data_IF_585151308507
#
_entry.id   IF_585151308507
#
_cell.length_a   1.000
_cell.length_b   1.000
_cell.length_c   1.000
_cell.angle_alpha   90.00
_cell.angle_beta   90.00
_cell.angle_gamma   90.00
#
_symmetry.space_group_name_H-M   'P 1'
#
loop_
_entity.id
_entity.type
_entity.pdbx_description
1 polymer ?
#
# COMPACT_ATOMS: atom_id res chain seq x y z
N UNK A 1 -38.81 21.56 -25.63
CA UNK A 1 -37.86 22.90 -25.82
C UNK A 1 -37.03 23.26 -24.58
N UNK A 2 -35.84 22.45 -24.95
CA UNK A 2 -34.40 23.78 -25.27
C UNK A 2 -34.67 24.75 -24.32
N UNK A 3 -33.68 24.71 -23.60
CA UNK A 3 -33.02 26.20 -23.31
C UNK A 3 -31.44 25.76 -22.33
N UNK A 4 -30.18 25.14 -23.19
CA UNK A 4 -29.20 25.25 -22.78
C UNK A 4 -28.78 26.72 -22.40
N UNK A 5 -27.61 26.69 -21.12
CA UNK A 5 -26.98 27.26 -20.96
C UNK A 5 -25.56 26.85 -20.62
N UNK A 6 -24.53 27.46 -21.66
CA UNK A 6 -23.05 26.90 -21.68
C UNK A 6 -22.47 28.24 -21.39
N UNK A 7 -21.69 27.72 -20.26
CA UNK A 7 -20.64 28.87 -19.81
C UNK A 7 -19.25 28.22 -20.12
N UNK A 8 -18.50 29.16 -21.36
CA UNK A 8 -16.65 29.32 -21.29
C UNK A 8 -16.46 30.12 -20.50
N UNK A 9 -15.22 30.21 -19.96
CA UNK A 9 -14.73 30.40 -19.64
C UNK A 9 -13.09 30.69 -20.66
N UNK A 10 -13.14 31.90 -21.16
CA UNK A 10 -12.27 32.40 -21.73
C UNK A 10 -10.69 32.35 -21.59
N UNK A 11 -9.91 31.52 -22.08
CA UNK A 11 -8.35 32.12 -22.09
C UNK A 11 -7.89 32.87 -22.81
N UNK A 12 -6.97 34.15 -22.37
CA UNK A 12 -6.09 35.30 -22.89
C UNK A 12 -5.14 34.90 -22.75
N UNK A 13 -3.97 35.02 -23.96
CA UNK A 13 -2.73 34.47 -24.04
C UNK A 13 -1.78 35.73 -24.09
N UNK A 14 -0.63 35.25 -23.62
CA UNK A 14 0.95 35.70 -23.65
C UNK A 14 1.06 36.57 -24.32
N UNK A 15 2.23 37.25 -24.81
CA UNK A 15 3.54 37.51 -25.30
C UNK A 15 3.65 39.13 -25.31
N UNK A 16 4.78 39.84 -25.88
CA UNK A 16 6.48 39.59 -25.44
C UNK A 16 6.94 41.21 -25.21
N UNK A 17 8.31 40.94 -24.94
CA UNK A 17 9.38 41.68 -25.28
C UNK A 17 10.52 41.96 -24.46
N UNK A 18 11.48 42.50 -24.57
CA UNK A 18 12.70 42.43 -25.43
C UNK A 18 13.78 42.11 -24.83
N UNK A 19 14.80 42.15 -25.49
CA UNK A 19 17.06 41.72 -25.21
C UNK A 19 16.93 43.24 -24.84
N UNK A 20 18.20 43.10 -23.77
CA UNK A 20 19.65 43.44 -23.83
C UNK A 20 20.57 43.85 -22.99
N UNK A 21 21.99 43.00 -23.17
CA UNK A 21 22.89 43.01 -22.19
C UNK A 21 23.49 44.61 -22.01
N UNK A 22 24.27 44.81 -21.03
CA UNK A 22 25.57 45.36 -21.09
C UNK A 22 26.20 45.65 -19.42
N UNK A 23 27.61 45.23 -19.80
CA UNK A 23 28.96 45.36 -19.03
C UNK A 23 29.01 46.16 -17.95
N UNK A 24 29.74 45.61 -17.00
CA UNK A 24 30.57 46.63 -15.74
C UNK A 24 31.22 46.31 -14.66
N UNK A 25 32.41 46.18 -14.93
CA UNK A 25 33.77 45.79 -13.69
C UNK A 25 33.69 46.42 -12.62
N UNK A 26 34.25 45.91 -11.41
CA UNK A 26 35.26 45.32 -11.06
C UNK A 26 35.58 45.40 -9.56
N UNK A 27 36.57 44.79 -8.94
CA UNK A 27 37.75 44.82 -7.80
C UNK A 27 37.57 43.44 -6.79
N UNK A 28 38.48 42.47 -6.96
CA UNK A 28 39.23 41.79 -6.07
C UNK A 28 39.19 41.68 -5.08
N UNK A 29 39.63 40.66 -4.38
CA UNK A 29 40.93 39.57 -4.94
C UNK A 29 41.63 38.38 -3.64
N UNK A 30 42.38 37.83 -4.43
CA UNK A 30 43.31 36.71 -3.78
C UNK A 30 43.26 35.50 -4.03
N UNK A 31 44.40 34.95 -4.86
CA UNK A 31 44.66 33.47 -4.98
C UNK A 31 45.54 32.94 -4.11
N UNK A 32 45.42 31.92 -4.34
CA UNK A 32 46.37 30.34 -4.17
C UNK A 32 46.68 29.46 -5.11
N UNK A 33 47.78 29.50 -5.44
CA UNK A 33 48.08 28.33 -5.99
C UNK A 33 49.56 27.85 -5.44
N UNK A 34 49.41 26.75 -5.59
CA UNK A 34 50.74 25.43 -5.42
C UNK A 34 52.06 25.33 -4.53
N UNK A 35 52.21 23.65 -3.97
CA UNK A 35 53.30 23.03 -3.77
C UNK A 35 54.60 23.32 -2.55
N UNK A 36 54.69 22.35 -1.99
CA UNK A 36 55.75 21.20 -2.40
C UNK A 36 56.08 20.40 -1.08
N UNK A 37 56.42 18.98 -1.93
CA UNK A 37 56.51 17.74 -0.85
C UNK A 37 58.33 17.87 -0.14
N UNK A 38 58.34 17.26 0.89
CA UNK A 38 59.57 16.06 1.29
C UNK A 38 59.00 15.85 2.22
N UNK A 39 59.50 14.26 1.72
CA UNK A 39 59.54 12.84 2.56
C UNK A 39 60.42 12.60 3.22
N UNK A 40 61.04 11.25 4.40
CA UNK A 40 60.33 10.02 4.45
C UNK A 40 61.14 9.40 5.67
N UNK A 41 61.10 8.38 6.63
CA UNK A 41 60.81 7.29 5.54
C UNK A 41 60.05 5.96 6.61
N UNK A 42 59.03 5.09 6.28
CA UNK A 42 58.97 3.81 6.31
C UNK A 42 58.48 3.25 7.70
N UNK A 43 57.93 2.37 8.25
CA UNK A 43 57.64 0.95 8.56
C UNK A 43 56.16 0.46 8.22
N UNK A 44 55.91 -0.55 7.10
CA UNK A 44 54.68 -1.44 7.27
C UNK A 44 54.22 -2.31 8.16
N UNK A 45 52.57 -2.38 8.15
CA UNK A 45 52.01 -3.23 9.08
C UNK A 45 50.78 -3.38 7.92
N UNK A 46 51.13 -4.30 6.60
CA UNK A 46 49.29 -4.82 6.35
C UNK A 46 48.76 -6.10 6.87
N UNK A 47 47.90 -5.84 7.71
CA UNK A 47 46.61 -6.68 8.16
C UNK A 47 46.33 -7.85 7.33
N UNK A 48 47.01 -8.68 6.21
CA UNK A 48 45.68 -9.17 5.63
C UNK A 48 44.47 -10.23 6.89
N UNK A 49 43.76 -9.31 6.97
CA UNK A 49 42.65 -10.31 7.77
C UNK A 49 41.79 -11.70 7.12
N UNK A 50 41.98 -12.73 7.33
CA UNK A 50 41.87 -14.24 6.83
C UNK A 50 40.41 -13.58 7.18
N UNK A 51 39.29 -13.82 6.09
CA UNK A 51 37.88 -13.94 6.69
C UNK A 51 37.67 -15.26 6.51
N UNK A 52 37.56 -16.02 7.84
CA UNK A 52 37.27 -17.83 7.69
C UNK A 52 35.50 -17.89 7.15
N UNK A 53 35.40 -18.55 6.82
CA UNK A 53 34.16 -18.99 6.66
C UNK A 53 33.46 -20.07 7.44
N UNK A 54 32.31 -19.25 8.08
CA UNK A 54 31.75 -19.74 9.09
C UNK A 54 30.50 -20.33 8.44
N UNK A 55 30.63 -21.97 9.01
CA UNK A 55 29.88 -22.97 8.48
C UNK A 55 29.10 -22.87 8.80
N UNK A 56 27.73 -22.97 8.34
CA UNK A 56 26.01 -22.77 8.82
C UNK A 56 25.88 -24.26 9.02
N UNK A 57 25.73 -24.51 10.31
CA UNK A 57 25.47 -25.68 10.60
C UNK A 57 24.02 -25.69 10.49
N UNK A 58 23.23 -26.74 9.65
CA UNK A 58 21.60 -27.25 9.44
C UNK A 58 21.13 -27.60 10.60
N UNK A 59 20.18 -27.46 11.45
CA UNK A 59 19.40 -28.47 12.38
C UNK A 59 18.13 -28.96 11.53
N UNK A 60 18.06 -30.30 11.21
CA UNK A 60 17.14 -31.13 10.60
C UNK A 60 16.46 -31.04 12.02
N UNK A 61 15.02 -30.56 11.66
CA UNK A 61 14.13 -30.93 12.58
C UNK A 61 13.29 -32.13 12.21
N UNK A 62 13.66 -33.25 13.18
CA UNK A 62 12.86 -34.77 12.72
C UNK A 62 11.14 -34.37 13.26
N UNK A 63 10.66 -34.86 12.06
CA UNK A 63 8.94 -34.64 12.00
C UNK A 63 8.63 -36.26 12.06
N UNK A 64 7.80 -36.49 12.99
CA UNK A 64 7.85 -37.47 13.51
C UNK A 64 6.72 -38.41 12.33
N UNK A 65 6.73 -39.39 12.42
CA UNK A 65 5.54 -40.11 10.74
C UNK A 65 4.87 -40.30 11.56
N UNK A 66 3.55 -40.09 11.40
CA UNK A 66 2.23 -41.10 11.25
C UNK A 66 2.52 -42.23 10.20
N UNK A 67 2.33 -44.06 10.34
CA UNK A 67 2.69 -44.66 10.34
C UNK A 67 1.70 -45.39 8.63
N UNK A 68 2.30 -46.40 8.11
CA UNK A 68 1.73 -46.71 7.00
C UNK A 68 0.54 -47.48 6.60
N UNK A 69 -0.49 -46.76 5.77
CA UNK A 69 -1.61 -47.62 5.36
C UNK A 69 -1.18 -48.01 3.87
N UNK A 70 -1.78 -49.45 3.56
CA UNK A 70 -1.21 -50.20 2.24
C UNK A 70 -1.17 -49.52 0.62
N UNK A 71 -0.36 -49.83 -0.04
CA UNK A 71 0.17 -50.06 -1.39
C UNK A 71 -1.10 -50.49 -1.74
N UNK A 72 -1.80 -49.88 -3.42
CA UNK A 72 -2.06 -50.37 -4.35
C UNK A 72 -0.81 -49.97 -5.38
N UNK A 73 -0.28 -51.06 -5.80
CA UNK A 73 0.47 -50.88 -7.02
C UNK A 73 -0.71 -51.37 -8.26
N UNK A 74 0.05 -50.79 -9.53
CA UNK A 74 -1.10 -51.70 -10.79
C UNK A 74 -0.34 -50.25 -12.24
N UNK A 75 0.39 -50.65 -12.55
CA UNK A 75 0.34 -50.98 -13.95
C UNK A 75 0.94 -49.14 -14.73
N UNK A 76 1.97 -49.73 -15.05
CA UNK A 76 2.82 -48.52 -16.22
C UNK A 76 2.05 -49.23 -17.01
N UNK A 77 1.56 -48.09 -18.21
CA UNK A 77 1.16 -48.39 -19.79
C UNK A 77 1.92 -46.91 -20.61
N UNK A 78 2.08 -47.87 -21.64
CA UNK A 78 3.30 -47.14 -22.87
C UNK A 78 2.59 -46.43 -23.84
N UNK A 79 3.05 -45.19 -24.15
CA UNK A 79 2.59 -44.53 -25.45
C UNK A 79 1.86 -44.85 -26.54
N UNK A 80 1.38 -43.73 -26.51
CA UNK A 80 0.96 -43.59 -27.69
C UNK A 80 0.44 -42.23 -28.71
N UNK A 81 1.53 -41.70 -29.35
CA UNK A 81 1.41 -40.58 -29.73
C UNK A 81 0.06 -40.35 -30.65
N UNK A 82 -0.22 -39.03 -30.84
CA UNK A 82 -0.76 -38.64 -32.35
C UNK A 82 -1.02 -36.95 -31.97
N UNK A 83 -0.20 -36.35 -32.93
CA UNK A 83 -0.57 -35.42 -32.68
C UNK A 83 -2.06 -34.57 -33.30
N UNK A 84 -2.00 -32.96 -32.41
CA UNK A 84 -2.98 -32.63 -32.69
C UNK A 84 -2.59 -31.13 -32.74
N UNK A 85 -2.75 -30.26 -33.58
CA UNK A 85 -2.62 -28.63 -34.53
C UNK A 85 -2.25 -27.54 -33.20
N UNK A 86 -1.19 -27.15 -32.59
CA UNK A 86 -1.38 -25.92 -31.92
C UNK A 86 -2.14 -24.58 -32.54
N UNK A 87 -2.61 -23.94 -31.75
CA UNK A 87 -2.10 -22.37 -31.44
C UNK A 87 -2.27 -21.94 -29.96
N UNK A 88 -1.52 -21.82 -29.09
CA UNK A 88 -0.92 -20.87 -28.15
C UNK A 88 0.07 -20.64 -27.76
N UNK A 89 0.60 -19.65 -27.51
CA UNK A 89 2.08 -19.28 -27.04
C UNK A 89 2.38 -19.86 -25.63
N UNK A 90 3.22 -21.18 -25.73
CA UNK A 90 4.14 -21.47 -24.32
C UNK A 90 4.30 -20.61 -23.69
N UNK A 91 3.68 -20.89 -22.62
CA UNK A 91 3.93 -19.99 -21.48
C UNK A 91 5.11 -20.80 -20.95
N UNK A 92 6.61 -19.84 -21.09
CA UNK A 92 8.14 -20.74 -20.64
C UNK A 92 7.59 -21.18 -19.18
N UNK A 93 7.46 -22.02 -18.73
CA UNK A 93 7.30 -22.76 -17.73
C UNK A 93 8.51 -22.03 -16.51
N UNK A 94 8.14 -21.74 -15.36
CA UNK A 94 9.53 -20.94 -14.88
C UNK A 94 9.99 -22.34 -13.67
N UNK A 95 11.12 -22.67 -13.86
CA UNK A 95 11.95 -23.61 -13.64
C UNK A 95 12.56 -23.18 -12.59
N UNK A 96 11.55 -23.52 -11.46
CA UNK A 96 11.74 -23.48 -9.88
C UNK A 96 13.50 -24.46 -9.49
N UNK A 97 14.17 -23.98 -9.44
CA UNK A 97 15.44 -24.00 -8.70
C UNK A 97 15.17 -25.13 -7.49
N UNK A 98 14.28 -24.97 -6.53
CA UNK A 98 14.05 -25.64 -5.40
C UNK A 98 13.04 -26.68 -5.65
N UNK A 99 12.54 -26.99 -6.98
CA UNK A 99 11.60 -27.83 -7.19
C UNK A 99 10.10 -27.27 -6.70
N UNK A 100 9.74 -26.50 -6.47
CA UNK A 100 8.62 -25.63 -6.02
C UNK A 100 7.45 -25.34 -7.04
N UNK A 101 6.58 -26.59 -7.55
CA UNK A 101 5.80 -26.58 -8.21
C UNK A 101 4.71 -25.60 -7.84
N UNK A 102 3.96 -24.50 -8.86
CA UNK A 102 3.03 -23.59 -8.68
C UNK A 102 1.79 -24.65 -8.88
N UNK A 103 1.56 -24.89 -7.87
CA UNK A 103 -0.14 -25.67 -7.73
C UNK A 103 -1.15 -24.88 -8.09
N UNK A 104 -2.11 -25.19 -9.10
CA UNK A 104 -3.20 -24.25 -9.35
C UNK A 104 -3.92 -24.52 -7.76
N UNK A 105 -4.43 -22.98 -7.55
CA UNK A 105 -5.06 -23.14 -6.48
C UNK A 105 -6.89 -23.06 -7.12
N UNK A 106 -7.60 -23.34 -6.32
CA UNK A 106 -9.12 -23.25 -6.66
C UNK A 106 -9.76 -23.16 -5.54
N UNK A 107 -10.98 -22.22 -6.00
CA UNK A 107 -12.32 -21.74 -4.94
C UNK A 107 -12.86 -22.70 -4.40
N UNK A 108 -13.81 -22.48 -3.46
CA UNK A 108 -14.64 -23.27 -2.18
C UNK A 108 -15.24 -23.92 -3.21
N UNK A 109 -16.17 -23.18 -4.62
CA UNK A 109 -16.62 -23.78 -5.57
C UNK A 109 -16.31 -25.04 -6.22
N UNK A 110 -14.78 -25.37 -6.13
CA UNK A 110 -13.62 -26.29 -6.94
C UNK A 110 -13.00 -25.45 -8.63
N UNK A 111 -13.97 -23.96 -8.86
CA UNK A 111 -13.28 -23.50 -9.78
C UNK A 111 -11.85 -22.90 -9.78
N UNK A 112 -11.29 -22.58 -11.04
CA UNK A 112 -9.78 -22.11 -10.39
C UNK A 112 -9.61 -21.18 -10.14
N UNK A 113 -8.70 -20.85 -9.12
CA UNK A 113 -8.35 -19.57 -8.50
C UNK A 113 -7.14 -18.58 -9.70
N UNK A 114 -7.79 -17.58 -10.27
CA UNK A 114 -7.41 -17.01 -11.26
C UNK A 114 -6.12 -15.84 -11.31
N UNK A 115 -5.86 -15.50 -9.11
CA UNK A 115 -5.26 -14.40 -9.31
C UNK A 115 -3.61 -14.76 -8.47
N UNK A 116 -2.87 -14.53 -8.77
CA UNK A 116 -1.90 -14.46 -8.38
C UNK A 116 -1.44 -13.69 -7.22
N UNK A 117 -1.59 -12.63 -6.97
CA UNK A 117 -1.69 -11.73 -5.91
C UNK A 117 -2.09 -11.65 -4.37
N UNK A 118 -2.88 -12.62 -4.50
CA UNK A 118 -3.74 -13.27 -2.98
C UNK A 118 -4.13 -14.49 -3.06
N UNK A 119 -4.02 -14.87 -2.06
CA UNK A 119 -5.11 -16.58 -1.76
C UNK A 119 -6.21 -16.51 -1.67
N UNK A 120 -6.65 -17.62 -1.60
CA UNK A 120 -8.28 -17.83 -1.42
C UNK A 120 -8.80 -17.56 0.36
N UNK A 121 -7.68 -17.94 0.61
CA UNK A 121 -7.69 -18.13 2.73
C UNK A 121 -7.18 -16.48 3.07
N UNK A 122 -6.98 -15.79 1.94
CA UNK A 122 -6.57 -14.24 2.50
C UNK A 122 -8.04 -13.25 2.59
N UNK A 123 -8.95 -13.74 1.48
CA UNK A 123 -10.58 -13.19 1.06
C UNK A 123 -11.22 -13.26 2.67
N UNK A 124 -12.32 -12.02 2.99
CA UNK A 124 -12.93 -12.09 3.87
C UNK A 124 -14.33 -11.61 3.14
N UNK A 125 -15.24 -11.23 4.20
CA UNK A 125 -16.57 -10.74 4.33
C UNK A 125 -16.45 -9.51 5.11
N UNK A 126 -16.52 -7.92 4.94
CA UNK A 126 -16.34 -7.03 5.70
C UNK A 126 -17.31 -6.90 6.39
N UNK A 127 -16.83 -6.50 7.40
CA UNK A 127 -18.52 -5.98 8.56
C UNK A 127 -18.86 -4.45 8.05
N UNK A 128 -19.42 -4.56 7.48
CA UNK A 128 -20.50 -3.86 6.84
C UNK A 128 -21.17 -3.18 8.35
N UNK A 129 -21.73 -3.74 9.46
CA UNK A 129 -22.42 -3.03 10.91
C UNK A 129 -21.46 -1.96 11.81
N UNK A 130 -20.14 -2.31 11.22
CA UNK A 130 -19.16 -0.90 11.95
C UNK A 130 -20.07 0.37 11.97
N UNK A 131 -19.51 0.86 12.99
CA UNK A 131 -20.09 2.22 13.28
C UNK A 131 -19.02 3.08 12.76
N UNK A 132 -19.80 3.85 11.75
CA UNK A 132 -19.24 4.45 11.06
C UNK A 132 -19.07 6.40 11.16
N UNK A 133 -20.24 6.35 11.85
CA UNK A 133 -19.93 7.71 12.46
C UNK A 133 -19.42 8.17 13.94
N UNK A 134 -18.40 7.24 14.46
CA UNK A 134 -17.41 7.12 15.40
C UNK A 134 -16.21 8.18 15.06
N UNK A 135 -16.31 9.08 15.90
CA UNK A 135 -15.46 10.13 15.61
C UNK A 135 -14.33 10.26 16.82
N UNK A 136 -12.61 10.45 16.84
CA UNK A 136 -12.21 10.47 17.77
C UNK A 136 -11.79 11.88 18.18
N UNK A 137 -12.24 12.04 19.48
CA UNK A 137 -12.23 13.62 19.81
C UNK A 137 -10.38 13.90 20.11
N UNK A 138 -10.12 15.09 19.28
CA UNK A 138 -8.76 15.53 19.87
C UNK A 138 -8.78 16.35 20.85
N UNK A 139 -8.05 15.59 22.07
CA UNK A 139 -7.79 15.75 23.44
C UNK A 139 -6.64 16.60 23.95
N UNK A 140 -5.69 15.93 23.34
CA UNK A 140 -3.89 16.56 23.23
C UNK A 140 -3.51 17.14 22.65
N UNK A 141 -2.47 18.09 22.52
CA UNK A 141 -1.91 18.99 21.23
C UNK A 141 -1.62 17.97 19.94
N UNK A 142 -0.82 17.31 19.95
CA UNK A 142 -0.49 16.22 18.93
C UNK A 142 -1.92 15.94 18.15
N UNK A 143 -2.88 15.56 19.10
CA UNK A 143 -4.73 15.06 18.58
C UNK A 143 -4.78 16.53 17.59
N UNK A 144 -4.86 17.38 18.11
CA UNK A 144 -5.31 18.87 17.82
C UNK A 144 -4.48 19.26 16.46
N UNK A 145 -2.90 18.50 16.53
CA UNK A 145 -1.87 18.87 15.34
C UNK A 145 -2.38 17.90 14.28
N UNK A 146 -2.44 16.69 13.97
CA UNK A 146 -2.90 15.59 13.41
C UNK A 146 -3.74 15.61 13.10
N UNK A 147 -5.42 16.20 13.52
CA UNK A 147 -6.31 16.75 12.71
C UNK A 147 -6.65 17.72 12.17
N UNK A 148 -5.68 18.72 12.71
CA UNK A 148 -5.90 20.31 11.72
C UNK A 148 -4.80 19.57 10.37
N UNK A 149 -3.78 18.87 10.16
CA UNK A 149 -2.96 18.33 9.66
C UNK A 149 -4.28 17.81 8.19
N UNK A 150 -4.55 16.91 8.67
CA UNK A 150 -5.96 16.07 7.64
C UNK A 150 -6.40 16.69 7.72
N UNK A 151 -7.75 17.48 8.19
CA UNK A 151 -8.44 18.74 7.60
C UNK A 151 -8.07 20.09 6.58
N UNK A 152 -6.30 20.30 6.75
CA UNK A 152 -5.74 21.05 5.60
C UNK A 152 -5.43 20.17 4.71
N UNK A 153 -4.98 19.41 4.98
CA UNK A 153 -4.85 18.35 3.40
C UNK A 153 -5.84 18.10 2.52
N UNK A 154 -7.30 18.02 3.11
CA UNK A 154 -8.87 18.01 1.96
C UNK A 154 -9.09 18.75 1.39
N UNK A 155 -8.68 20.26 1.89
CA UNK A 155 -8.43 21.41 1.11
C UNK A 155 -8.40 21.37 -0.29
N UNK A 156 -6.78 21.29 -0.44
CA UNK A 156 -6.26 21.04 -1.78
C UNK A 156 -6.59 19.94 -2.77
N UNK A 157 -7.12 18.84 -1.97
CA UNK A 157 -7.58 17.64 -2.95
C UNK A 157 -9.16 17.86 -3.04
N UNK A 158 -9.53 18.58 -2.36
CA UNK A 158 -11.30 18.66 -3.04
C UNK A 158 -11.30 19.88 -4.10
N UNK A 159 -10.38 20.70 -4.45
CA UNK A 159 -10.01 21.24 -5.44
C UNK A 159 -9.44 20.68 -6.46
N UNK A 160 -8.21 19.99 -6.29
CA UNK A 160 -8.07 19.12 -7.60
C UNK A 160 -8.36 18.00 -8.29
N UNK A 161 -9.63 17.19 -7.28
CA UNK A 161 -10.31 16.22 -7.59
C UNK A 161 -11.64 16.41 -7.78
N UNK A 162 -12.06 17.62 -8.20
CA UNK A 162 -13.58 17.68 -8.42
C UNK A 162 -14.32 17.21 -9.65
N UNK A 163 -13.60 16.71 -10.35
CA UNK A 163 -14.12 16.14 -11.81
C UNK A 163 -13.42 15.04 -11.94
N UNK A 164 -12.96 13.98 -10.95
CA UNK A 164 -12.81 12.88 -10.78
C UNK A 164 -13.34 11.96 -10.03
N UNK A 165 -14.14 11.02 -10.43
CA UNK A 165 -15.03 10.09 -10.08
C UNK A 165 -14.34 8.50 -9.36
N UNK A 166 -13.29 9.06 -8.51
CA UNK A 166 -12.76 7.99 -7.70
C UNK A 166 -12.14 9.03 -6.05
N UNK A 167 -13.01 8.51 -5.00
CA UNK A 167 -12.43 9.02 -3.60
C UNK A 167 -10.96 9.08 -3.40
N UNK A 168 -11.12 10.51 -3.43
CA UNK A 168 -9.37 11.15 -3.73
C UNK A 168 -8.47 10.85 -2.57
N UNK A 169 -8.82 10.34 -1.02
CA UNK A 169 -8.33 10.12 0.00
C UNK A 169 -8.06 8.58 -0.41
N UNK A 170 -8.61 7.85 -1.11
CA UNK A 170 -8.06 6.35 -1.54
C UNK A 170 -6.95 6.06 -2.81
N UNK A 171 -6.40 7.53 -3.54
CA UNK A 171 -5.31 7.29 -4.10
C UNK A 171 -4.21 6.45 -3.96
N UNK A 172 -4.27 5.26 -3.28
CA UNK A 172 -3.59 4.64 -3.03
C UNK A 172 -1.92 4.97 -2.40
N UNK A 173 -2.41 6.20 -1.80
CA UNK A 173 -1.23 7.03 -0.94
C UNK A 173 -0.96 6.75 0.40
N UNK A 174 -1.71 7.23 0.82
CA UNK A 174 -2.48 7.15 2.21
C UNK A 174 -2.34 6.90 3.09
N UNK A 175 -3.18 5.67 3.06
CA UNK A 175 -3.76 4.55 4.05
C UNK A 175 -2.66 3.30 3.75
N UNK A 176 -2.57 2.68 2.45
CA UNK A 176 -1.63 1.99 2.06
C UNK A 176 0.29 2.42 2.32
N UNK A 177 0.52 3.87 2.49
CA UNK A 177 1.63 4.43 2.60
C UNK A 177 1.78 4.08 4.04
N UNK A 178 1.04 4.42 4.90
CA UNK A 178 0.97 4.40 6.37
C UNK A 178 0.98 3.02 7.13
N UNK A 179 -0.08 2.24 6.44
CA UNK A 179 0.41 0.58 6.79
C UNK A 179 1.78 0.32 6.64
N UNK A 180 2.35 0.60 5.24
CA UNK A 180 3.40 -0.21 5.21
C UNK A 180 4.72 0.54 5.65
N UNK A 181 4.35 1.92 5.82
CA UNK A 181 5.49 2.66 6.50
C UNK A 181 5.74 2.24 8.12
N UNK A 182 4.37 2.11 8.82
CA UNK A 182 4.48 1.82 10.10
C UNK A 182 4.63 0.05 10.72
N UNK A 183 4.23 -0.67 9.74
CA UNK A 183 5.00 -2.09 9.39
C UNK A 183 6.54 -2.22 9.42
N UNK A 184 6.98 -1.87 8.41
CA UNK A 184 8.01 -1.76 8.07
C UNK A 184 9.27 -1.47 9.15
N UNK A 185 8.79 -0.01 9.83
CA UNK A 185 9.38 0.41 11.13
C UNK A 185 9.28 -0.28 12.09
N UNK A 186 8.38 -1.04 12.73
CA UNK A 186 7.98 -2.09 13.65
C UNK A 186 8.82 -3.42 13.24
N UNK A 187 8.90 -3.53 12.00
CA UNK A 187 9.82 -5.15 11.41
C UNK A 187 11.70 -4.58 11.65
N UNK A 188 11.96 -3.40 11.13
CA UNK A 188 12.94 -3.61 11.97
C UNK A 188 13.59 -3.27 13.01
N UNK A 189 12.15 -2.42 13.85
CA UNK A 189 12.66 -2.42 15.99
C UNK A 189 12.30 -4.01 15.80
N UNK A 190 11.64 -4.45 15.71
CA UNK A 190 11.63 -5.93 16.23
C UNK A 190 12.89 -6.72 16.02
N UNK A 191 13.46 -6.60 15.04
CA UNK A 191 14.51 -7.23 14.37
C UNK A 191 16.01 -6.68 15.47
N UNK A 192 16.15 -5.39 15.53
CA UNK A 192 17.09 -4.71 15.97
C UNK A 192 17.27 -4.93 17.56
N UNK A 193 16.01 -5.38 18.25
CA UNK A 193 15.93 -5.57 19.42
C UNK A 193 15.29 -6.76 20.21
N UNK A 194 15.06 -7.77 19.35
CA UNK A 194 15.05 -9.33 19.55
C UNK A 194 13.82 -9.71 20.09
N UNK A 195 12.70 -8.56 20.11
CA UNK A 195 11.23 -8.43 20.37
C UNK A 195 9.92 -9.04 19.76
N UNK A 196 9.46 -9.59 20.24
CA UNK A 196 8.17 -10.22 19.30
C UNK A 196 7.25 -8.52 19.20
N UNK A 197 6.18 -8.39 18.05
CA UNK A 197 5.78 -7.01 17.77
C UNK A 197 4.19 -7.02 18.25
N UNK A 198 3.51 -8.59 18.66
CA UNK A 198 2.32 -8.38 19.07
C UNK A 198 1.24 -8.42 18.22
N UNK A 199 1.33 -8.83 16.61
CA UNK A 199 1.13 -9.14 15.75
C UNK A 199 1.06 -7.73 14.43
N UNK A 200 1.06 -6.68 15.47
CA UNK A 200 1.37 -5.66 15.00
C UNK A 200 1.72 -5.35 13.40
N UNK A 201 3.02 -5.81 13.51
CA UNK A 201 3.67 -5.97 12.18
C UNK A 201 2.72 -6.33 11.32
N UNK A 202 2.01 -7.55 11.27
CA UNK A 202 0.82 -8.31 10.59
C UNK A 202 -0.29 -7.57 10.21
N UNK A 203 -0.76 -6.66 11.35
CA UNK A 203 -2.13 -6.03 10.94
C UNK A 203 -2.02 -4.46 9.97
N UNK A 204 -0.46 -4.05 10.09
CA UNK A 204 -0.50 -2.95 9.53
C UNK A 204 0.47 -3.40 8.00
N UNK A 205 0.72 -4.37 8.04
CA UNK A 205 0.71 -5.07 6.31
C UNK A 205 0.07 -5.35 5.65
N UNK A 206 -1.19 -5.87 6.42
CA UNK A 206 -2.47 -6.50 5.85
C UNK A 206 -3.40 -5.07 5.85
N UNK A 207 -3.65 -4.32 6.66
CA UNK A 207 -3.96 -2.84 5.64
C UNK A 207 -3.31 -2.44 4.46
N UNK A 208 -2.00 -1.88 4.63
CA UNK A 208 -1.23 -1.68 3.44
C UNK A 208 -1.99 -2.61 2.05
N UNK A 209 -1.76 -3.65 2.16
CA UNK A 209 -2.35 -5.19 1.08
C UNK A 209 -3.75 -4.50 0.95
N UNK A 210 -4.64 -4.02 1.92
CA UNK A 210 -6.07 -4.04 1.59
C UNK A 210 -5.90 -2.64 0.90
N UNK A 211 -5.64 -1.59 1.09
CA UNK A 211 -5.89 -0.38 0.58
C UNK A 211 -4.76 -0.42 -0.94
N UNK A 212 -4.19 -1.38 -0.96
CA UNK A 212 -3.66 -1.47 -2.23
C UNK A 212 -4.55 -2.28 -3.17
N UNK A 213 -5.77 -3.51 -2.75
CA UNK A 213 -6.74 -3.84 -3.11
C UNK A 213 -7.83 -2.81 -3.22
N UNK A 214 -7.75 -2.05 -2.50
CA UNK A 214 -9.31 -0.71 -3.31
C UNK A 214 -8.83 -0.38 -4.36
N UNK A 215 -7.85 -0.02 -4.48
CA UNK A 215 -6.84 1.26 -5.74
C UNK A 215 -6.79 0.05 -7.33
N UNK A 216 -6.43 -0.93 -7.09
CA UNK A 216 -6.42 -1.81 -7.83
C UNK A 216 -8.06 -2.84 -8.40
N UNK A 217 -8.96 -2.51 -7.76
CA UNK A 217 -10.42 -2.38 -8.23
C UNK A 217 -10.99 -1.42 -8.56
N UNK A 218 -10.60 -0.61 -7.97
CA UNK A 218 -10.74 1.00 -8.80
C UNK A 218 -10.04 1.12 -10.53
N UNK A 219 -9.04 0.86 -10.70
CA UNK A 219 -8.44 1.04 -11.61
C UNK A 219 -8.99 0.04 -12.37
N UNK A 220 -9.73 -0.99 -12.45
CA UNK A 220 -10.50 -1.74 -13.21
C UNK A 220 -11.49 -1.22 -14.02
N UNK A 221 -11.82 -0.03 -13.33
CA UNK A 221 -13.03 1.25 -13.44
C UNK A 221 -12.75 2.20 -14.15
N UNK A 222 -11.65 3.19 -13.40
CA UNK A 222 -11.72 4.90 -13.89
C UNK A 222 -10.16 4.31 -14.59
N UNK A 223 -9.61 3.79 -15.65
CA UNK A 223 -8.45 3.61 -16.11
C UNK A 223 -7.69 5.00 -16.15
N UNK A 224 -7.03 5.12 -15.15
CA UNK A 224 -5.86 6.84 -14.96
C UNK A 224 -5.14 6.99 -16.16
N UNK A 225 -5.37 8.35 -16.46
CA UNK A 225 -3.77 8.59 -17.28
C UNK A 225 -3.10 9.43 -16.99
N UNK A 226 -2.29 9.47 -17.88
CA UNK A 226 -0.32 9.72 -17.44
C UNK A 226 -0.29 10.46 -16.40
N UNK A 227 -1.01 11.24 -16.45
CA UNK A 227 -0.73 12.94 -15.50
C UNK A 227 -1.50 12.90 -14.33
N UNK A 228 -2.49 11.81 -13.99
CA UNK A 228 -3.11 11.62 -12.81
C UNK A 228 -2.24 10.01 -12.15
N UNK A 229 -1.40 9.44 -12.70
CA UNK A 229 -0.29 8.51 -12.45
C UNK A 229 1.05 9.53 -11.89
N UNK A 230 1.53 10.08 -12.92
CA UNK A 230 2.23 10.94 -12.76
C UNK A 230 2.41 11.90 -11.11
N UNK A 231 1.09 12.07 -10.91
CA UNK A 231 0.54 12.95 -10.08
C UNK A 231 0.39 11.69 -8.34
N UNK A 232 -0.10 10.85 -8.59
CA UNK A 232 0.24 9.65 -7.55
C UNK A 232 1.84 9.72 -7.05
N UNK A 233 2.53 9.46 -8.43
CA UNK A 233 3.71 9.24 -8.18
C UNK A 233 4.82 10.26 -6.83
N UNK A 234 4.42 11.54 -7.57
CA UNK A 234 4.78 12.57 -6.68
C UNK A 234 3.73 12.60 -5.60
N UNK A 235 2.61 12.75 -5.00
CA UNK A 235 2.02 12.43 -4.00
C UNK A 235 3.14 11.16 -2.87
N UNK A 236 3.10 10.32 -4.00
CA UNK A 236 3.54 9.21 -2.76
C UNK A 236 5.39 9.41 -2.22
N UNK A 237 5.82 10.03 -3.44
CA UNK A 237 7.47 10.89 -2.90
C UNK A 237 7.27 11.67 -1.43
N UNK A 238 6.05 12.37 -1.34
CA UNK A 238 6.04 13.27 -0.23
C UNK A 238 5.63 12.53 0.82
N UNK A 239 4.27 12.00 0.40
CA UNK A 239 3.33 11.46 1.74
C UNK A 239 4.69 10.19 2.41
N UNK A 240 5.09 9.24 1.72
CA UNK A 240 6.12 8.41 2.22
C UNK A 240 6.81 8.49 2.90
N UNK A 241 7.97 9.66 2.73
CA UNK A 241 9.31 10.35 3.42
C UNK A 241 8.55 11.23 4.44
N UNK A 242 7.63 12.05 4.55
CA UNK A 242 6.44 12.85 5.60
C UNK A 242 6.39 11.67 6.41
N UNK A 243 5.32 10.72 6.24
CA UNK A 243 4.89 9.54 7.11
C UNK A 243 6.15 8.61 7.74
N UNK A 244 7.18 8.22 6.91
CA UNK A 244 8.11 7.40 8.01
C UNK A 244 9.10 8.48 8.82
N UNK A 245 9.22 10.20 8.26
CA UNK A 245 9.86 10.58 9.28
C UNK A 245 8.73 10.82 10.67
N UNK A 246 7.38 11.07 10.39
CA UNK A 246 6.38 10.99 11.62
C UNK A 246 6.62 10.02 12.42
N UNK A 247 6.71 9.10 11.73
CA UNK A 247 6.29 7.67 12.87
C UNK A 247 7.88 7.37 13.39
N UNK A 248 8.86 7.88 12.64
CA UNK A 248 10.10 7.84 13.29
C UNK A 248 10.14 8.56 14.61
N UNK A 249 9.67 10.10 14.70
CA UNK A 249 9.78 11.30 15.30
C UNK A 249 8.23 10.58 16.41
N UNK A 250 7.22 10.14 16.02
CA UNK A 250 6.02 9.46 16.98
C UNK A 250 5.05 9.15 16.68
N UNK A 251 5.66 7.86 16.17
CA UNK A 251 4.58 6.61 16.10
C UNK A 251 2.49 6.73 17.08
N UNK A 252 2.90 7.37 18.00
CA UNK A 252 1.28 7.74 18.60
C UNK A 252 0.47 8.82 17.33
N UNK A 253 1.90 9.68 17.24
CA UNK A 253 0.98 11.11 16.45
C UNK A 253 1.07 10.51 14.52
N UNK A 254 1.81 9.49 14.56
CA UNK A 254 1.56 8.79 13.01
C UNK A 254 0.18 8.62 13.01
N UNK A 255 0.06 7.18 13.42
CA UNK A 255 -1.30 6.64 13.82
C UNK A 255 -1.94 7.35 14.44
N UNK A 256 -2.61 8.98 14.79
CA UNK A 256 -3.11 9.59 15.07
C UNK A 256 -3.79 10.44 13.49
N UNK A 257 -2.74 10.78 12.64
CA UNK A 257 -2.80 11.40 11.51
C UNK A 257 -3.28 10.03 10.64
N UNK A 258 -3.09 8.95 10.73
CA UNK A 258 -3.38 7.47 9.91
C UNK A 258 -4.85 7.78 9.73
N UNK A 259 -5.72 7.47 11.44
CA UNK A 259 -6.44 7.35 11.93
C UNK A 259 -7.99 8.26 11.30
N UNK A 260 -7.36 10.01 11.73
CA UNK A 260 -7.86 10.76 11.02
C UNK A 260 -8.44 11.34 9.46
N UNK A 261 -7.14 10.33 8.58
CA UNK A 261 -7.07 10.30 7.45
C UNK A 261 -8.50 9.26 6.86
N UNK A 262 -8.20 7.85 7.76
CA UNK A 262 -9.65 6.80 7.47
C UNK A 262 -10.77 7.91 7.63
N UNK A 263 -11.01 8.68 8.55
CA UNK A 263 -12.32 9.18 9.06
C UNK A 263 -12.43 10.49 7.83
N UNK A 264 -11.79 10.55 7.38
CA UNK A 264 -12.01 11.40 5.68
C UNK A 264 -12.54 10.74 4.30
N UNK A 265 -11.51 8.96 4.57
CA UNK A 265 -12.26 8.41 3.51
C UNK A 265 -13.20 7.83 3.90
N UNK A 266 -13.98 7.77 4.76
CA UNK A 266 -15.34 7.07 5.18
C UNK A 266 -16.28 8.03 4.81
N UNK A 267 -15.81 9.44 4.77
CA UNK A 267 -16.59 10.41 4.60
C UNK A 267 -16.66 10.28 3.02
N UNK A 268 -15.58 10.67 2.58
CA UNK A 268 -15.38 10.66 1.02
C UNK A 268 -16.52 9.38 0.24
N UNK A 269 -16.37 8.18 0.61
CA UNK A 269 -17.50 7.14 0.09
C UNK A 269 -18.48 6.87 0.69
N UNK A 270 -19.12 7.93 1.41
CA UNK A 270 -20.24 8.17 1.86
C UNK A 270 -20.79 9.08 1.01
N UNK A 271 -20.05 10.00 0.41
CA UNK A 271 -20.70 11.06 -0.71
C UNK A 271 -20.34 10.15 -1.83
N UNK A 272 -19.82 9.31 -2.16
CA UNK A 272 -19.51 8.40 -3.09
C UNK A 272 -20.73 7.43 -3.64
N UNK A 273 -21.34 6.78 -2.51
CA UNK A 273 -22.84 5.94 -2.28
C UNK A 273 -23.49 7.08 -2.94
N UNK A 274 -23.89 8.08 -1.86
CA UNK A 274 -24.45 9.11 -2.44
C UNK A 274 -24.92 9.59 -4.03
N UNK A 275 -23.54 9.48 -4.42
CA UNK A 275 -23.69 10.49 -5.90
C UNK A 275 -24.49 8.95 -6.87
N UNK A 276 -24.01 7.85 -6.63
CA UNK A 276 -24.51 6.41 -6.88
C UNK A 276 -25.89 6.72 -7.08
N UNK A 277 -26.43 6.75 -5.59
CA UNK A 277 -27.98 6.78 -5.26
C UNK A 277 -28.47 7.97 -6.34
N UNK A 278 -28.18 8.45 -6.43
CA UNK A 278 -28.57 10.17 -7.38
C UNK A 278 -28.57 9.81 -8.56
N UNK A 279 -27.56 8.54 -9.26
CA UNK A 279 -27.64 8.21 -10.73
C UNK A 279 -26.32 9.47 -10.91
N UNK A 280 -25.49 9.89 -10.66
CA UNK A 280 -24.50 10.53 -11.17
C UNK A 280 -23.41 10.12 -11.47
N UNK A 281 -23.19 8.70 -10.62
CA UNK A 281 -22.08 7.84 -10.89
C UNK A 281 -23.20 6.28 -11.77
N UNK A 282 -22.50 5.96 -12.84
CA UNK A 282 -23.19 4.53 -13.03
C UNK A 282 -22.69 3.40 -12.14
N UNK A 283 -23.80 3.06 -11.76
CA UNK A 283 -23.38 1.34 -10.92
C UNK A 283 -23.28 0.37 -11.69
N UNK A 284 -22.05 0.19 -12.48
CA UNK A 284 -21.67 -0.92 -13.09
C UNK A 284 -21.88 -2.38 -12.01
N UNK A 285 -21.14 -3.37 -13.26
CA UNK A 285 -21.30 -4.46 -12.53
C UNK A 285 -19.94 -4.82 -11.74
N UNK A 286 -19.59 -5.07 -10.63
CA UNK A 286 -18.44 -4.87 -9.20
C UNK A 286 -17.14 -5.82 -10.34
N UNK A 287 -15.98 -5.30 -10.16
CA UNK A 287 -14.45 -5.74 -10.61
C UNK A 287 -14.54 -7.31 -10.29
N UNK A 288 -14.18 -8.15 -10.95
CA UNK A 288 -14.19 -9.58 -10.41
C UNK A 288 -13.30 -9.85 -9.41
N UNK A 289 -12.08 -8.82 -9.14
CA UNK A 289 -11.22 -9.32 -8.33
C UNK A 289 -11.85 -8.24 -6.90
N UNK A 290 -13.00 -7.80 -6.61
CA UNK A 290 -13.74 -7.00 -5.55
C UNK A 290 -14.19 -7.96 -5.17
N UNK A 291 -15.22 -8.89 -5.99
CA UNK A 291 -16.40 -10.28 -5.96
C UNK A 291 -15.56 -11.08 -4.93
N UNK A 292 -13.89 -11.60 -5.84
CA UNK A 292 -13.09 -12.74 -5.11
C UNK A 292 -12.52 -12.30 -3.77
N UNK A 293 -12.19 -11.23 -3.86
CA UNK A 293 -11.59 -10.70 -2.33
C UNK A 293 -12.46 -10.50 -0.91
N UNK A 294 -13.55 -9.39 -1.56
CA UNK A 294 -14.40 -9.34 -0.22
C UNK A 294 -15.83 -10.50 -0.63
N UNK A 295 -15.66 -11.70 -1.26
CA UNK A 295 -16.40 -12.62 -1.12
C UNK A 295 -17.78 -12.28 -1.49
N UNK A 296 -18.16 -11.31 -2.26
CA UNK A 296 -18.95 -10.45 -2.65
C UNK A 296 -19.90 -11.50 -3.30
N UNK A 297 -21.34 -11.07 -3.39
CA UNK A 297 -22.79 -11.94 -4.62
C UNK A 297 -22.14 -11.81 -6.14
N UNK A 298 -21.75 -12.69 -6.93
CA UNK A 298 -22.05 -12.77 -8.55
C UNK A 298 -22.49 -11.69 -8.79
N UNK A 299 -23.72 -11.10 -8.71
CA UNK A 299 -24.15 -10.17 -9.18
C UNK A 299 -24.01 -8.56 -8.79
N UNK A 300 -22.98 -8.61 -7.49
CA UNK A 300 -22.43 -7.61 -7.05
C UNK A 300 -22.29 -6.37 -7.76
N UNK A 301 -22.56 -5.03 -7.16
CA UNK A 301 -22.21 -3.88 -8.26
C UNK A 301 -21.46 -2.83 -7.08
N UNK A 302 -20.89 -1.83 -8.31
CA UNK A 302 -19.88 -0.66 -7.66
C UNK A 302 -20.17 -0.33 -6.39
N UNK A 303 -21.43 -0.06 -6.53
CA UNK A 303 -22.08 -0.01 -4.68
C UNK A 303 -22.18 -0.95 -3.92
N UNK A 304 -22.05 -1.75 -4.08
CA UNK A 304 -21.51 -3.53 -2.76
C UNK A 304 -20.20 -3.19 -2.67
N UNK A 305 -18.99 -2.55 -3.71
CA UNK A 305 -17.93 -3.03 -3.52
C UNK A 305 -17.66 -1.52 -2.87
N UNK A 306 -18.26 -0.51 -2.98
CA UNK A 306 -17.80 1.03 -1.90
C UNK A 306 -18.40 0.49 -0.65
N UNK A 307 -19.43 -0.12 -0.83
CA UNK A 307 -20.12 -0.26 0.87
C UNK A 307 -18.75 -1.21 1.61
N UNK A 308 -18.82 -1.68 1.50
CA UNK A 308 -17.45 -2.77 1.82
C UNK A 308 -16.11 -2.18 2.26
N UNK A 309 -15.93 -0.84 1.08
CA UNK A 309 -14.55 -0.59 0.92
C UNK A 309 -14.61 0.45 1.84
N UNK A 310 -15.51 1.49 1.85
CA UNK A 310 -15.84 2.10 3.23
C UNK A 310 -15.88 1.63 4.33
N UNK A 311 -16.14 0.10 4.90
CA UNK A 311 -16.21 -0.43 5.97
C UNK A 311 -14.20 -0.93 6.11
N UNK A 312 -14.13 -0.87 5.05
CA UNK A 312 -12.60 -1.65 5.48
C UNK A 312 -11.78 0.10 6.00
N UNK A 313 -12.32 0.96 5.75
CA UNK A 313 -11.62 2.25 5.69
C UNK A 313 -12.02 2.64 7.67
N UNK A 314 -13.25 2.29 8.21
CA UNK A 314 -14.02 2.29 9.74
C UNK A 314 -13.07 1.16 10.27
N UNK A 315 -12.73 0.17 9.65
CA UNK A 315 -11.94 -0.82 10.85
C UNK A 315 -10.40 -0.29 11.01
N UNK A 316 -9.27 0.42 10.22
CA UNK A 316 -8.37 1.19 9.60
C UNK A 316 -8.27 2.08 10.53
N UNK A 317 -9.48 2.90 10.43
CA UNK A 317 -9.22 4.19 11.62
C UNK A 317 -9.75 4.22 13.23
N UNK A 318 -10.31 2.58 13.35
CA UNK A 318 -10.27 2.23 14.61
C UNK A 318 -8.95 1.47 15.30
N UNK A 319 -8.33 0.44 14.36
CA UNK A 319 -7.15 0.24 14.61
C UNK A 319 -6.01 1.41 14.54
N UNK A 320 -6.15 2.18 13.70
CA UNK A 320 -5.28 3.21 13.67
C UNK A 320 -5.45 4.02 15.14
N UNK A 321 -6.38 4.55 15.77
CA UNK A 321 -6.84 5.48 16.12
C UNK A 321 -6.57 4.78 18.51
N UNK A 322 -6.70 3.12 17.78
CA UNK A 322 -6.29 2.34 19.37
C UNK A 322 -4.75 2.38 19.15
N UNK A 323 -4.02 1.86 18.06
CA UNK A 323 -2.57 1.95 18.27
C UNK A 323 -2.25 3.52 18.89
N UNK A 324 -2.53 4.61 18.50
CA UNK A 324 -2.17 5.67 19.07
C UNK A 324 -2.31 6.13 20.31
N UNK A 325 -3.80 5.01 20.75
CA UNK A 325 -4.19 5.31 22.48
C UNK A 325 -3.06 4.37 23.15
N UNK A 326 -2.77 3.52 22.54
CA UNK A 326 -2.24 2.38 23.16
C UNK A 326 -0.53 3.26 23.90
N UNK A 327 -0.36 4.05 22.44
CA UNK A 327 0.93 4.64 23.21
C UNK A 327 0.99 5.67 23.69
N UNK A 328 -0.29 6.68 24.25
CA UNK A 328 -0.48 7.28 24.92
C UNK A 328 -0.94 7.59 25.96
N UNK A 329 -0.88 5.91 26.35
CA UNK A 329 -1.43 5.36 27.69
C UNK A 329 -0.34 4.64 28.45
N UNK A 330 0.72 4.93 27.67
CA UNK A 330 2.32 4.56 28.09
C UNK A 330 2.44 2.98 27.66
N UNK A 331 1.27 2.27 27.27
CA UNK A 331 1.99 1.09 26.65
C UNK A 331 2.66 1.21 25.57
N UNK A 332 3.62 0.00 25.23
CA UNK A 332 4.12 -0.42 23.91
C UNK A 332 2.81 -1.98 23.24
N UNK A 333 2.93 -1.80 21.88
CA UNK A 333 2.12 -2.09 21.12
C UNK A 333 2.80 -3.88 21.25
N UNK A 334 3.40 -4.11 21.60
CA UNK A 334 4.13 -5.54 21.72
C UNK A 334 3.26 -6.20 23.06
N UNK A 335 2.61 -5.35 24.40
CA UNK A 335 1.98 -5.32 25.49
C UNK A 335 0.69 -6.01 25.10
N UNK A 336 0.09 -5.14 24.20
CA UNK A 336 -1.39 -5.24 23.71
C UNK A 336 -1.63 -5.60 22.23
N UNK A 337 -2.03 -6.94 22.12
CA UNK A 337 -2.17 -7.73 21.05
C UNK A 337 -2.91 -7.32 19.57
N UNK A 338 -2.40 -6.72 18.91
CA UNK A 338 -3.18 -6.34 17.47
C UNK A 338 -4.68 -6.70 17.59
N UNK A 339 -5.60 -6.42 16.92
CA UNK A 339 -6.62 -6.96 16.59
C UNK A 339 -6.98 -7.01 15.52
N UNK A 340 -6.39 -8.77 15.34
CA UNK A 340 -6.04 -9.54 14.27
C UNK A 340 -7.59 -9.99 13.73
N UNK A 341 -7.97 -10.27 12.64
CA UNK A 341 -9.35 -10.82 12.02
C UNK A 341 -10.33 -9.73 12.56
N UNK A 342 -10.18 -8.97 12.95
CA UNK A 342 -11.21 -7.54 12.81
C UNK A 342 -11.55 -7.66 11.45
N UNK A 343 -12.51 -7.37 10.94
CA UNK A 343 -12.99 -6.72 9.34
C UNK A 343 -14.34 -6.57 9.30
#
# INVERSE_FOLDING_TARGET
>A
MVMTMSSRILVRNLAPHLLSTSTGAAAAGDAWTHALLKGAPARGAVVWARVFPVRMASTTAAAAAPGPGPAVEGAEEKSGGAAREAPASEKKAVTSYWGVEQRKLAKEDGTDWRWSCFRPWETYKADVTIDLEKHHVPTTLLDKVAYWTVKSLRIPTDIFFQTVWVPGDDAGDGGGGAGDGGGMLLHLRSLRRFEHSGGWIRALLEEAENERMHLMTFMEVAKPRWYERALVIAVQGVFFNAYFLGYLLSPKFAHRVTGYLEEEAIHSYTEFLRDLDAGKIDNVPAPAIAIDYWRLPPDATLKDVVTVVRADEAHHRDVNHFASDIHYQGMELKETPAPLDYH
#
